data_IF_141016674886
#
_entry.id   IF_141016674886
#
_cell.length_a   1.000
_cell.length_b   1.000
_cell.length_c   1.000
_cell.angle_alpha   90.00
_cell.angle_beta   90.00
_cell.angle_gamma   90.00
#
_symmetry.space_group_name_H-M   'P 1'
#
loop_
_entity.id
_entity.type
_entity.pdbx_description
1 polymer ?
#
# COMPACT_ATOMS: atom_id res chain seq x y z
N UNK A 1 -4.58 2.60 33.43
CA UNK A 1 -4.78 1.64 32.41
C UNK A 1 -6.03 2.05 31.23
N UNK A 2 -5.83 2.06 30.32
CA UNK A 2 -7.04 2.37 29.46
C UNK A 2 -8.06 1.81 29.34
N UNK A 3 -9.37 1.95 29.33
CA UNK A 3 -10.56 1.22 29.71
C UNK A 3 -10.91 0.33 28.01
N UNK A 4 -11.38 -1.06 28.17
CA UNK A 4 -11.21 -1.83 26.91
C UNK A 4 -12.02 -1.54 26.05
N UNK A 5 -13.12 -0.45 26.30
CA UNK A 5 -14.16 0.25 24.85
C UNK A 5 -13.32 1.02 24.33
N UNK A 6 -12.28 2.21 25.10
CA UNK A 6 -11.98 3.09 24.55
C UNK A 6 -10.58 2.81 23.40
N UNK A 7 -10.00 1.35 23.41
CA UNK A 7 -9.22 0.80 22.68
C UNK A 7 -9.53 -0.12 21.39
N UNK A 8 -10.55 -0.66 21.73
CA UNK A 8 -11.74 -0.69 20.94
C UNK A 8 -11.96 0.02 19.78
N UNK A 9 -12.62 1.22 20.23
CA UNK A 9 -12.90 2.67 19.61
C UNK A 9 -11.70 3.09 18.61
N UNK A 10 -10.53 3.24 19.16
CA UNK A 10 -9.05 3.14 18.43
C UNK A 10 -8.75 2.23 17.38
N UNK A 11 -8.75 1.07 17.90
CA UNK A 11 -8.56 0.17 16.74
C UNK A 11 -9.43 0.31 15.55
N UNK A 12 -11.25 0.50 15.47
CA UNK A 12 -12.28 0.91 14.41
C UNK A 12 -11.57 1.57 13.83
N UNK A 13 -11.21 3.09 14.28
CA UNK A 13 -10.50 4.06 13.17
C UNK A 13 -9.83 3.73 12.94
N UNK A 14 -8.09 3.16 13.58
CA UNK A 14 -7.54 2.56 12.42
C UNK A 14 -7.79 1.69 11.26
N UNK A 15 -8.38 1.02 11.63
CA UNK A 15 -9.30 0.14 10.52
C UNK A 15 -9.73 0.71 9.43
N UNK A 16 -10.56 2.06 9.65
CA UNK A 16 -11.46 2.40 8.66
C UNK A 16 -10.13 3.20 8.07
N UNK A 17 -9.38 3.80 8.54
CA UNK A 17 -7.84 4.70 7.76
C UNK A 17 -7.44 3.88 6.98
N UNK A 18 -7.02 2.56 7.20
CA UNK A 18 -5.97 1.74 6.54
C UNK A 18 -7.08 1.30 5.51
N UNK A 19 -8.63 0.63 5.64
CA UNK A 19 -9.25 0.45 4.73
C UNK A 19 -9.58 1.40 3.80
N UNK A 20 -9.96 2.64 4.09
CA UNK A 20 -10.11 3.63 2.79
C UNK A 20 -8.58 4.23 2.23
N UNK A 21 -7.43 3.95 2.72
CA UNK A 21 -6.14 4.06 2.06
C UNK A 21 -5.75 2.80 0.85
N UNK A 22 -6.59 1.56 1.50
CA UNK A 22 -6.10 0.22 0.64
C UNK A 22 -7.22 0.92 -0.69
N UNK A 23 -8.43 1.60 -0.66
CA UNK A 23 -9.27 1.26 -1.92
C UNK A 23 -9.05 2.40 -2.62
N UNK A 24 -8.00 3.43 -2.10
CA UNK A 24 -7.32 4.46 -2.99
C UNK A 24 -6.20 3.98 -3.54
N UNK A 25 -5.30 3.17 -2.88
CA UNK A 25 -4.50 2.36 -3.64
C UNK A 25 -4.46 1.20 -4.70
N UNK A 26 -5.78 0.93 -4.51
CA UNK A 26 -5.79 0.22 -6.05
C UNK A 26 -5.63 0.96 -7.06
N UNK A 27 -5.93 1.97 -7.36
CA UNK A 27 -5.67 2.86 -9.29
C UNK A 27 -3.91 2.64 -8.87
N UNK A 28 -2.76 3.27 -7.97
CA UNK A 28 -1.23 3.28 -7.86
C UNK A 28 -1.24 2.15 -7.87
N UNK A 29 -1.94 0.85 -8.07
CA UNK A 29 -1.01 -0.57 -7.62
C UNK A 29 -1.55 -1.43 -8.99
N UNK A 30 -2.59 -0.80 -9.83
CA UNK A 30 -2.92 -1.15 -11.30
C UNK A 30 -1.22 -0.55 -11.75
N UNK A 31 -1.10 0.79 -11.95
CA UNK A 31 -0.19 1.77 -12.82
C UNK A 31 1.27 1.15 -12.63
N UNK A 32 1.40 0.31 -11.22
CA UNK A 32 2.68 -0.82 -10.24
C UNK A 32 2.67 -1.89 -10.87
N UNK A 33 1.14 -2.32 -10.90
CA UNK A 33 1.24 -3.43 -11.84
C UNK A 33 1.91 -3.61 -13.74
N UNK A 34 1.36 -2.81 -14.12
CA UNK A 34 1.91 -2.72 -15.35
C UNK A 34 3.09 -2.30 -15.80
N UNK A 35 3.74 -0.90 -14.39
CA UNK A 35 4.88 -0.77 -14.89
C UNK A 35 5.98 -2.44 -14.48
N UNK A 36 5.55 -2.91 -13.20
CA UNK A 36 5.99 -4.03 -13.17
C UNK A 36 6.29 -5.21 -14.50
N UNK A 37 5.66 -5.32 -14.63
CA UNK A 37 5.17 -6.22 -15.98
C UNK A 37 5.90 -5.83 -16.88
N UNK A 38 6.41 -4.79 -17.03
CA UNK A 38 6.61 -3.80 -18.25
C UNK A 38 8.71 -4.07 -18.05
N UNK A 39 8.53 -3.85 -16.90
CA UNK A 39 10.08 -4.35 -16.32
C UNK A 39 10.72 -5.29 -16.65
N UNK A 40 9.96 -6.27 -16.11
CA UNK A 40 10.73 -7.73 -16.49
C UNK A 40 10.14 -8.34 -17.60
N UNK A 41 9.51 -7.36 -18.53
CA UNK A 41 9.56 -7.95 -20.27
C UNK A 41 10.73 -7.24 -20.79
N UNK A 42 11.36 -6.25 -20.45
CA UNK A 42 12.36 -5.48 -20.82
C UNK A 42 13.97 -6.34 -19.86
N UNK A 43 13.94 -7.02 -18.87
CA UNK A 43 14.64 -7.81 -18.09
C UNK A 43 14.71 -8.85 -18.99
N UNK A 44 13.57 -9.08 -19.95
CA UNK A 44 13.78 -10.70 -20.53
C UNK A 44 13.15 -11.72 -18.76
N UNK A 45 12.51 -11.64 -18.02
CA UNK A 45 12.28 -11.90 -17.28
C UNK A 45 11.15 -13.20 -17.32
N UNK A 46 9.99 -12.06 -18.72
CA UNK A 46 8.76 -12.75 -19.43
C UNK A 46 9.21 -13.73 -19.85
N UNK A 47 8.89 -14.99 -20.25
CA UNK A 47 8.45 -15.81 -21.48
C UNK A 47 7.78 -15.47 -22.91
N UNK A 48 8.19 -14.58 -23.94
CA UNK A 48 7.34 -14.68 -25.22
C UNK A 48 7.09 -13.16 -25.64
N UNK A 49 7.63 -12.22 -24.78
CA UNK A 49 7.11 -10.52 -25.08
C UNK A 49 8.38 -9.78 -25.73
N UNK A 50 7.62 -9.03 -26.23
CA UNK A 50 8.55 -7.91 -26.64
C UNK A 50 9.30 -7.00 -25.85
N UNK A 51 10.38 -7.12 -25.96
CA UNK A 51 11.70 -5.97 -25.55
C UNK A 51 11.49 -4.75 -25.55
N UNK A 52 10.49 -4.18 -25.78
CA UNK A 52 9.95 -2.85 -26.53
C UNK A 52 9.54 -1.76 -25.41
N UNK A 53 10.16 -0.95 -24.89
CA UNK A 53 9.86 0.09 -23.82
C UNK A 53 9.05 1.54 -24.44
N UNK A 54 8.30 1.73 -24.89
CA UNK A 54 8.14 3.34 -25.34
C UNK A 54 8.31 4.26 -24.54
N UNK A 55 8.72 3.89 -22.90
CA UNK A 55 8.92 4.60 -21.93
C UNK A 55 7.58 5.16 -20.92
N UNK A 56 6.37 5.17 -21.31
CA UNK A 56 5.27 5.82 -20.61
C UNK A 56 5.17 4.08 -19.43
N UNK A 57 6.07 2.80 -19.80
CA UNK A 57 5.26 2.07 -18.99
C UNK A 57 6.20 2.44 -17.79
N UNK A 58 7.64 3.15 -17.70
CA UNK A 58 8.49 3.75 -16.63
C UNK A 58 7.98 4.75 -16.06
N UNK A 59 7.20 5.33 -16.47
CA UNK A 59 6.11 6.95 -15.93
C UNK A 59 5.35 5.86 -15.25
N UNK A 60 4.60 5.16 -15.64
CA UNK A 60 3.51 4.73 -14.81
C UNK A 60 3.93 3.93 -13.39
N UNK A 61 5.59 3.16 -13.40
CA UNK A 61 6.02 2.66 -12.59
C UNK A 61 5.68 3.69 -11.21
N UNK A 62 7.22 4.48 -11.95
CA UNK A 62 7.03 5.82 -10.47
C UNK A 62 5.93 6.58 -10.14
N UNK A 63 5.20 6.94 -10.98
CA UNK A 63 3.74 7.54 -10.53
C UNK A 63 3.06 6.71 -10.02
N UNK A 64 3.15 5.25 -10.14
CA UNK A 64 2.19 4.46 -9.50
C UNK A 64 3.12 3.82 -7.34
N UNK A 65 4.33 4.25 -7.47
CA UNK A 65 5.00 3.61 -6.29
C UNK A 65 5.40 5.27 -5.75
N UNK A 66 5.68 6.58 -6.19
CA UNK A 66 5.17 7.86 -5.70
C UNK A 66 3.90 8.10 -4.73
N UNK A 67 2.22 7.97 -6.18
CA UNK A 67 1.36 7.96 -5.23
C UNK A 67 0.77 6.85 -4.43
N UNK A 68 1.56 5.56 -4.10
CA UNK A 68 1.59 4.43 -3.23
C UNK A 68 2.17 5.00 -1.73
N UNK A 69 3.25 5.52 -2.01
CA UNK A 69 4.05 6.07 -0.40
C UNK A 69 3.10 7.55 -0.60
N UNK A 70 2.60 8.38 -1.16
CA UNK A 70 2.17 9.22 -0.55
C UNK A 70 0.92 9.13 0.19
N UNK A 71 0.20 8.16 -0.65
CA UNK A 71 -1.35 7.55 0.03
C UNK A 71 -1.05 6.41 1.72
N UNK A 72 0.16 5.78 1.74
CA UNK A 72 0.45 5.53 2.98
C UNK A 72 1.01 5.93 3.97
N UNK A 73 1.46 7.14 3.42
CA UNK A 73 1.89 8.26 4.38
C UNK A 73 0.99 8.97 4.99
N UNK A 74 0.31 9.51 4.19
CA UNK A 74 -1.21 9.87 4.73
C UNK A 74 -2.32 9.65 5.65
N UNK A 75 -2.20 7.91 5.41
CA UNK A 75 -2.85 6.94 6.34
C UNK A 75 -1.70 7.24 7.44
N UNK A 76 -0.99 7.14 7.61
CA UNK A 76 -0.14 7.30 8.76
C UNK A 76 -0.15 7.99 9.76
N UNK A 77 0.64 9.32 9.05
CA UNK A 77 -0.03 10.38 9.59
C UNK A 77 -1.42 10.46 10.57
N UNK A 78 -2.27 10.34 9.51
CA UNK A 78 -3.61 10.36 10.58
C UNK A 78 -4.09 9.50 11.15
N UNK A 79 -3.45 8.21 11.21
CA UNK A 79 -3.77 6.95 12.20
C UNK A 79 -2.68 7.22 13.70
N UNK A 80 -2.14 7.58 13.46
CA UNK A 80 -0.66 7.95 14.39
C UNK A 80 -0.92 8.69 15.69
N UNK A 81 -1.49 10.09 15.90
CA UNK A 81 -2.61 10.66 16.23
C UNK A 81 -3.57 9.95 17.07
N UNK A 82 -4.29 9.01 16.43
CA UNK A 82 -5.30 8.48 16.96
C UNK A 82 -4.74 7.34 17.93
N UNK A 83 -3.86 6.65 17.25
CA UNK A 83 -3.26 5.10 17.87
C UNK A 83 -2.45 6.28 19.92
N UNK A 84 -2.33 7.22 19.32
CA UNK A 84 -1.49 8.21 20.72
C UNK A 84 -2.82 8.23 21.58
N UNK A 85 -3.60 9.10 21.00
CA UNK A 85 -4.89 9.18 21.72
C UNK A 85 -5.96 8.28 22.49
N UNK A 86 -5.15 6.68 22.00
CA UNK A 86 -6.24 5.62 22.48
C UNK A 86 -5.24 4.70 23.42
N UNK A 87 -4.18 5.49 23.71
CA UNK A 87 -3.14 4.26 24.26
C UNK A 87 -2.77 3.26 23.84
N UNK A 88 -2.66 3.31 22.12
CA UNK A 88 -1.89 2.02 22.05
C UNK A 88 -0.23 2.86 21.37
N UNK A 89 0.37 2.14 20.89
CA UNK A 89 1.87 2.45 20.25
C UNK A 89 1.85 2.40 18.93
N UNK A 90 2.21 3.60 18.70
CA UNK A 90 2.07 4.14 17.47
C UNK A 90 2.86 3.67 16.74
N UNK A 91 4.19 3.39 16.93
CA UNK A 91 4.92 3.38 15.82
C UNK A 91 4.59 1.82 15.54
N UNK A 92 4.14 0.71 16.19
CA UNK A 92 3.62 -0.32 16.12
C UNK A 92 2.46 -0.95 15.64
N UNK A 93 1.76 0.29 15.58
CA UNK A 93 0.44 -0.07 15.24
C UNK A 93 0.47 0.72 13.59
N UNK A 94 0.89 1.50 13.57
CA UNK A 94 0.92 1.99 12.27
C UNK A 94 1.84 1.25 11.18
N UNK A 95 3.00 0.30 11.67
CA UNK A 95 3.96 -0.33 11.07
C UNK A 95 3.39 -1.77 10.39
N UNK A 96 2.59 -2.30 11.63
CA UNK A 96 1.58 -3.78 11.23
C UNK A 96 0.62 -2.95 10.68
N UNK A 97 -0.15 -1.81 10.25
CA UNK A 97 -1.67 -1.49 9.59
C UNK A 97 -0.54 -1.34 7.97
N UNK A 98 0.87 -1.05 8.21
CA UNK A 98 1.18 -0.24 6.97
C UNK A 98 1.32 -1.69 6.13
N UNK A 99 2.19 -2.27 6.44
CA UNK A 99 2.81 -4.00 6.29
C UNK A 99 1.62 -4.45 5.85
N UNK A 100 0.29 -4.89 6.69
CA UNK A 100 -0.62 -5.65 6.07
C UNK A 100 -1.35 -5.20 4.95
N UNK A 101 -1.25 -4.23 5.07
CA UNK A 101 -1.56 -3.12 3.20
C UNK A 101 -0.69 -3.56 2.31
N UNK A 102 0.67 -3.15 2.47
CA UNK A 102 1.70 -3.48 1.42
C UNK A 102 1.73 -5.03 0.94
N UNK A 103 1.55 -5.85 2.31
CA UNK A 103 1.28 -7.74 1.81
C UNK A 103 0.06 -7.66 0.97
N UNK A 104 -1.15 -7.27 1.47
CA UNK A 104 -2.38 -7.45 0.57
C UNK A 104 -2.10 -7.26 -0.88
N UNK A 105 -1.47 -5.87 -1.61
CA UNK A 105 -1.45 -5.47 -2.51
C UNK A 105 -0.26 -6.52 -3.33
N UNK A 106 0.98 -6.50 -2.25
CA UNK A 106 1.87 -7.51 -2.90
C UNK A 106 1.25 -9.27 -3.55
N UNK A 107 0.10 -9.66 -2.35
CA UNK A 107 0.01 -10.80 -2.93
C UNK A 107 -1.32 -10.99 -4.40
N UNK A 108 -1.60 -9.76 -4.06
CA UNK A 108 -2.57 -9.59 -5.56
C UNK A 108 -2.13 -9.26 -6.24
N UNK A 109 -0.46 -8.48 -6.39
CA UNK A 109 0.22 -8.35 -7.57
C UNK A 109 0.75 -9.32 -8.29
N UNK A 110 1.24 -10.30 -7.32
CA UNK A 110 1.61 -12.08 -7.53
C UNK A 110 0.59 -12.88 -8.77
N UNK A 111 1.27 -12.65 -10.49
CA UNK A 111 0.55 -13.66 -10.99
C UNK A 111 0.52 -15.14 -11.05
N UNK A 112 -0.47 -15.58 -10.14
CA UNK A 112 -0.60 -16.59 -9.79
C UNK A 112 -1.93 -17.60 -9.20
N UNK A 113 -2.95 -16.26 -8.91
CA UNK A 113 -4.01 -16.78 -8.86
C UNK A 113 -5.37 -15.71 -9.91
#
# INVERSE_FOLDING_TARGET
>A
MPKPRKKALGICFLVLIYAAAFILLIIPAVFLFIGLQALGSTMGLWAGEPTTNDGEESWATIAGLVAFAVVLTGAGLGAWPLARRFGMRPWRSVAIASGAVVMGFAVWLIPGF
#
